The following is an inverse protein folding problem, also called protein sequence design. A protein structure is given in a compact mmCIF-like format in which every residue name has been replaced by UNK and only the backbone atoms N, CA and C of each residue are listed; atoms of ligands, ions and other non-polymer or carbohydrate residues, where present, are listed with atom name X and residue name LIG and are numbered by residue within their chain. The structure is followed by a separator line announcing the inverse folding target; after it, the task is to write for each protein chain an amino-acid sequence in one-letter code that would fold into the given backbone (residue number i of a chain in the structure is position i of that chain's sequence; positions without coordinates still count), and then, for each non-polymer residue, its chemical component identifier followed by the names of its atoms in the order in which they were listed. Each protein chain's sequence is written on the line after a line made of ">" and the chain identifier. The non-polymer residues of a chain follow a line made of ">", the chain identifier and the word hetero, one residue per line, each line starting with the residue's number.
data_IF_093671464272
#
_entry.id   IF_093671464272
#
_cell.length_a   1.000
_cell.length_b   1.000
_cell.length_c   1.000
_cell.angle_alpha   90.00
_cell.angle_beta   90.00
_cell.angle_gamma   90.00
#
_symmetry.space_group_name_H-M   'P 1'
#
loop_
_entity.id
_entity.type
_entity.pdbx_description
1 polymer ?
#
# COMPACT_ATOMS: atom_id res chain seq x y z
N UNK A 1 -22.19 25.20 42.43
CA UNK A 1 -21.82 24.35 42.21
C UNK A 1 -21.95 23.02 41.22
N UNK A 2 -23.57 23.39 41.35
CA UNK A 2 -23.80 22.15 39.88
C UNK A 2 -23.65 22.64 38.99
N UNK A 3 -23.03 23.71 38.14
CA UNK A 3 -22.70 23.99 36.80
C UNK A 3 -21.33 23.49 36.33
N UNK A 4 -20.47 23.67 37.10
CA UNK A 4 -19.02 22.69 36.86
C UNK A 4 -19.11 21.38 36.82
N UNK A 5 -20.32 20.90 37.69
CA UNK A 5 -19.82 19.24 37.57
C UNK A 5 -20.69 18.59 36.15
N UNK A 6 -21.94 19.50 35.63
CA UNK A 6 -22.01 18.97 34.79
C UNK A 6 -20.71 19.34 32.88
N UNK A 7 -19.79 20.06 33.27
CA UNK A 7 -18.99 20.82 31.98
C UNK A 7 -17.80 19.28 32.49
N UNK A 8 -17.53 18.86 33.47
CA UNK A 8 -16.22 18.07 33.75
C UNK A 8 -17.17 16.40 33.36
N UNK A 9 -18.35 16.48 33.05
CA UNK A 9 -19.19 15.27 32.64
C UNK A 9 -19.00 15.28 31.19
N UNK A 10 -18.99 16.93 30.66
CA UNK A 10 -19.00 16.67 28.78
C UNK A 10 -17.94 16.62 28.66
N UNK A 11 -16.78 16.78 29.53
CA UNK A 11 -15.40 16.75 29.21
C UNK A 11 -14.96 15.25 29.08
N UNK A 12 -14.97 14.60 30.04
CA UNK A 12 -15.07 12.90 30.61
C UNK A 12 -15.56 12.14 29.11
N UNK A 13 -16.59 12.45 28.30
CA UNK A 13 -17.28 12.03 27.82
C UNK A 13 -16.65 12.20 26.37
N UNK A 14 -16.03 13.33 25.76
CA UNK A 14 -15.31 13.63 24.58
C UNK A 14 -14.12 12.75 24.98
N UNK A 15 -13.25 12.33 25.59
CA UNK A 15 -12.09 11.67 25.75
C UNK A 15 -12.08 9.97 25.41
N UNK A 16 -13.27 10.03 25.72
CA UNK A 16 -13.69 8.48 25.56
C UNK A 16 -13.52 7.94 24.22
N UNK A 17 -14.31 8.82 23.49
CA UNK A 17 -14.70 9.08 21.80
C UNK A 17 -13.55 8.46 20.97
N UNK A 18 -12.45 9.59 21.67
CA UNK A 18 -11.10 9.30 20.32
C UNK A 18 -10.56 8.24 20.65
N UNK A 19 -10.63 7.51 21.80
CA UNK A 19 -9.68 6.30 22.15
C UNK A 19 -10.16 4.76 21.46
N UNK A 20 -11.87 4.77 21.18
CA UNK A 20 -12.64 4.10 20.70
C UNK A 20 -12.26 4.09 19.08
N UNK A 21 -11.83 5.16 18.55
CA UNK A 21 -12.16 5.29 17.10
C UNK A 21 -10.20 4.44 16.55
N UNK A 22 -9.40 4.78 17.39
CA UNK A 22 -7.67 4.52 17.20
C UNK A 22 -7.51 3.15 17.45
N UNK A 23 -8.58 2.53 18.05
CA UNK A 23 -7.95 0.64 18.51
C UNK A 23 -9.28 0.41 17.34
N UNK A 24 -10.17 0.48 16.61
CA UNK A 24 -10.37 0.07 15.39
C UNK A 24 -9.92 -0.01 14.34
N UNK A 25 -8.57 1.15 14.08
CA UNK A 25 -7.56 1.08 13.09
C UNK A 25 -7.54 0.18 12.87
N UNK A 26 -6.42 0.09 13.89
CA UNK A 26 -5.16 -1.00 13.87
C UNK A 26 -5.71 -2.23 13.75
N UNK A 27 -7.18 -2.36 14.17
CA UNK A 27 -7.63 -3.58 13.83
C UNK A 27 -8.43 -4.31 12.58
N UNK A 28 -8.28 -3.41 11.36
CA UNK A 28 -8.78 -3.77 10.23
C UNK A 28 -7.50 -4.28 9.40
N UNK A 29 -6.15 -3.39 9.96
CA UNK A 29 -4.95 -3.67 8.61
C UNK A 29 -4.70 -5.07 9.53
N UNK A 30 -4.41 -5.43 10.99
CA UNK A 30 -4.03 -6.60 11.33
C UNK A 30 -5.01 -8.01 10.60
N UNK A 31 -5.96 -7.40 10.68
CA UNK A 31 -6.98 -8.95 10.11
C UNK A 31 -6.39 -9.16 8.79
N UNK A 32 -6.84 -7.67 8.38
CA UNK A 32 -6.55 -8.16 6.57
C UNK A 32 -5.06 -8.70 6.55
N UNK A 33 -3.77 -8.29 7.03
CA UNK A 33 -2.90 -9.14 6.69
C UNK A 33 -2.29 -10.60 7.27
N UNK A 34 -3.28 -10.87 8.65
CA UNK A 34 -3.47 -12.09 8.84
C UNK A 34 -4.17 -13.10 7.75
N UNK A 35 -5.30 -12.39 7.47
CA UNK A 35 -5.93 -13.31 5.93
C UNK A 35 -5.20 -13.78 4.89
N UNK A 36 -4.46 -12.04 4.56
CA UNK A 36 -3.47 -12.21 3.31
C UNK A 36 -2.79 -13.66 3.88
N UNK A 37 -1.44 -13.62 4.76
CA UNK A 37 -0.60 -14.32 5.23
C UNK A 37 -1.42 -15.84 5.45
N UNK A 38 -2.63 -16.31 5.29
CA UNK A 38 -3.65 -17.37 4.95
C UNK A 38 -4.29 -17.76 4.19
N UNK A 39 -3.55 -16.41 2.87
CA UNK A 39 -3.92 -17.22 1.01
C UNK A 39 -5.86 -16.56 1.48
N UNK A 40 -6.20 -16.45 2.45
CA UNK A 40 -8.03 -15.71 2.06
C UNK A 40 -7.97 -14.17 1.60
N UNK A 41 -7.11 -14.37 0.43
CA UNK A 41 -7.16 -12.99 -0.51
C UNK A 41 -8.78 -12.27 -0.64
N UNK A 42 -9.29 -12.86 -0.92
CA UNK A 42 -11.12 -11.99 -1.23
C UNK A 42 -11.35 -11.51 0.05
N UNK A 43 -11.05 -12.24 1.52
CA UNK A 43 -11.39 -11.49 2.72
C UNK A 43 -10.72 -10.77 3.25
N UNK A 44 -9.17 -10.73 3.14
CA UNK A 44 -8.23 -9.82 3.35
C UNK A 44 -8.48 -8.50 2.39
N UNK A 45 -8.60 -8.62 1.34
CA UNK A 45 -9.01 -7.58 0.32
C UNK A 45 -10.36 -6.41 1.08
N UNK A 46 -11.28 -7.01 1.14
CA UNK A 46 -12.35 -6.59 2.31
C UNK A 46 -11.84 -5.81 3.51
N UNK A 47 -11.25 -6.38 4.18
CA UNK A 47 -10.87 -5.55 5.27
C UNK A 47 -9.68 -4.67 4.65
N UNK A 48 -8.82 -4.82 4.19
CA UNK A 48 -7.99 -3.49 3.86
C UNK A 48 -8.55 -2.93 3.03
N UNK A 49 -9.13 -2.28 2.15
CA UNK A 49 -10.37 -1.52 1.56
C UNK A 49 -11.32 -0.93 2.97
N UNK A 50 -11.81 -1.80 4.07
CA UNK A 50 -12.33 -0.77 5.39
C UNK A 50 -11.10 -0.25 5.89
N UNK A 51 -9.98 -0.57 5.95
CA UNK A 51 -8.76 -0.06 6.75
C UNK A 51 -8.18 1.66 5.45
N UNK A 52 -8.08 1.41 4.73
CA UNK A 52 -8.11 2.85 3.74
C UNK A 52 -9.31 3.64 3.84
N UNK A 53 -10.23 3.29 4.54
CA UNK A 53 -11.96 3.99 4.45
C UNK A 53 -11.39 4.82 6.12
N UNK A 54 -11.11 3.95 6.98
CA UNK A 54 -10.82 5.23 8.36
C UNK A 54 -9.48 5.46 8.36
N UNK A 55 -8.42 4.96 7.82
CA UNK A 55 -6.96 4.99 7.28
C UNK A 55 -6.70 6.15 5.87
N UNK A 56 -7.03 6.61 5.43
CA UNK A 56 -6.38 7.30 4.19
C UNK A 56 -5.16 7.14 3.94
N UNK A 57 -4.01 6.86 4.70
CA UNK A 57 -3.03 6.89 4.62
C UNK A 57 -2.19 5.88 4.87
N UNK A 58 -2.97 4.55 4.43
CA UNK A 58 -2.35 3.33 5.42
C UNK A 58 -1.71 3.28 4.27
N UNK A 59 -0.53 3.55 4.23
CA UNK A 59 0.51 2.72 2.91
C UNK A 59 0.19 1.31 2.71
N UNK A 60 0.60 0.70 4.04
CA UNK A 60 0.49 -0.76 3.69
C UNK A 60 -1.08 -1.53 3.28
N UNK A 61 -1.61 -0.90 3.70
CA UNK A 61 -3.14 -1.58 3.10
C UNK A 61 -3.46 -1.17 1.60
N UNK A 62 -2.53 -0.22 0.79
CA UNK A 62 -2.64 -0.23 -0.67
C UNK A 62 -1.33 -0.71 -1.01
N UNK A 63 -0.13 -0.97 -0.30
CA UNK A 63 0.74 -1.89 -0.79
C UNK A 63 0.31 -3.76 -0.91
N UNK A 64 -0.55 -4.12 -0.09
CA UNK A 64 -1.14 -5.61 -0.20
C UNK A 64 -2.17 -5.03 -1.09
N UNK A 65 -3.37 -4.78 -1.19
CA UNK A 65 -4.42 -4.35 -2.10
C UNK A 65 -3.46 -3.94 -3.64
N UNK A 66 -2.19 -3.70 -4.27
CA UNK A 66 -1.79 -3.89 -4.93
C UNK A 66 -1.32 -5.33 -5.10
N UNK A 67 -0.71 -5.99 -4.27
CA UNK A 67 -0.38 -7.17 -4.61
C UNK A 67 -1.62 -8.29 -4.66
N UNK A 68 -3.04 -8.28 -4.24
CA UNK A 68 -4.05 -8.74 -4.37
C UNK A 68 -4.73 -8.53 -5.57
N UNK A 69 -4.82 -7.16 -6.26
CA UNK A 69 -5.24 -7.15 -7.82
C UNK A 69 -4.20 -7.78 -9.18
N UNK A 70 -2.83 -7.69 -8.40
CA UNK A 70 -1.74 -8.54 -9.34
C UNK A 70 -1.94 -9.73 -9.40
N UNK A 71 -2.72 -10.43 -8.30
CA UNK A 71 -2.95 -11.90 -8.34
C UNK A 71 -4.40 -11.81 -9.03
N UNK A 72 -5.42 -11.00 -9.15
CA UNK A 72 -5.99 -10.97 -9.49
C UNK A 72 -6.04 -10.82 -11.49
N UNK A 73 -4.91 -10.35 -11.56
CA UNK A 73 -4.63 -9.64 -12.89
C UNK A 73 -5.52 -8.17 -13.36
N UNK A 74 -5.80 -7.64 -12.72
CA UNK A 74 -6.31 -6.43 -12.74
C UNK A 74 -5.00 -5.74 -12.73
N UNK A 75 -4.43 -4.92 -13.47
CA UNK A 75 -3.35 -3.87 -13.96
C UNK A 75 -3.68 -2.45 -13.77
N UNK A 76 -4.77 -2.67 -13.54
CA UNK A 76 -5.49 -0.62 -13.73
C UNK A 76 -5.50 -0.69 -12.14
N UNK A 77 -6.14 -1.52 -10.78
CA UNK A 77 -5.97 -1.13 -9.82
C UNK A 77 -5.11 -1.72 -9.03
N UNK A 78 -3.99 -2.62 -9.62
CA UNK A 78 -2.53 -3.05 -9.19
C UNK A 78 -1.91 -1.41 -9.27
N UNK A 79 -2.03 -0.60 -10.52
CA UNK A 79 -1.06 0.07 -10.77
C UNK A 79 -1.93 1.69 -10.17
N UNK A 80 -3.22 1.43 -9.91
CA UNK A 80 -3.36 2.88 -9.27
C UNK A 80 -3.15 2.93 -7.40
N UNK A 81 -3.03 1.49 -7.31
CA UNK A 81 -2.79 1.30 -5.81
C UNK A 81 -1.38 1.17 -5.29
N UNK A 82 -0.82 1.06 -6.57
CA UNK A 82 1.01 1.29 -6.29
C UNK A 82 1.58 2.74 -6.05
N UNK A 83 0.84 3.59 -7.38
CA UNK A 83 1.11 5.02 -7.56
C UNK A 83 0.26 5.61 -6.50
N UNK A 84 -0.43 4.95 -5.47
CA UNK A 84 -1.02 5.57 -4.22
C UNK A 84 -0.18 5.09 -3.40
N UNK A 85 0.58 4.16 -2.63
CA UNK A 85 1.71 3.61 -2.03
C UNK A 85 2.99 5.20 -2.47
N UNK A 86 3.43 5.00 -3.44
CA UNK A 86 4.57 5.94 -3.97
C UNK A 86 3.92 7.81 -4.06
N UNK A 87 2.71 7.88 -3.93
CA UNK A 87 2.43 9.44 -3.33
C UNK A 87 2.31 9.48 -1.76
N UNK A 88 2.23 8.39 -1.29
CA UNK A 88 2.43 8.29 0.43
C UNK A 88 3.47 8.33 1.01
N UNK A 89 4.76 7.56 0.56
CA UNK A 89 5.90 7.41 0.33
C UNK A 89 7.21 7.10 -0.88
N UNK A 90 7.57 7.84 -1.43
CA UNK A 90 8.18 7.62 -2.65
C UNK A 90 9.21 6.94 -2.47
N UNK A 91 9.82 6.83 -1.96
CA UNK A 91 10.82 5.95 -1.29
C UNK A 91 10.81 4.34 -1.06
N UNK A 92 9.18 3.47 -1.53
CA UNK A 92 8.81 2.45 -1.22
C UNK A 92 9.44 1.38 -2.00
N UNK A 93 10.28 0.63 -1.62
CA UNK A 93 11.15 0.09 -2.59
C UNK A 93 10.24 -0.88 -3.20
N UNK A 94 9.56 -1.81 -2.55
CA UNK A 94 8.39 -2.68 -2.89
C UNK A 94 7.68 -2.03 -3.96
N UNK A 95 6.68 -0.95 -3.80
CA UNK A 95 6.16 -0.53 -4.66
C UNK A 95 7.10 0.15 -5.79
N UNK A 96 7.90 0.69 -5.80
CA UNK A 96 8.88 0.56 -7.05
C UNK A 96 8.98 -0.53 -7.90
N UNK A 97 9.65 -1.52 -6.85
CA UNK A 97 9.71 -2.60 -7.78
C UNK A 97 8.51 -3.59 -8.53
N UNK A 98 7.60 -3.58 -8.02
CA UNK A 98 6.32 -3.91 -8.34
C UNK A 98 6.09 -3.09 -9.62
N UNK A 99 5.91 -1.60 -9.59
CA UNK A 99 5.52 -0.89 -10.49
C UNK A 99 5.93 -1.19 -11.71
N UNK A 100 7.87 -1.26 -11.88
CA UNK A 100 8.60 -1.36 -12.16
C UNK A 100 8.12 -2.55 -13.64
N UNK A 101 7.86 -3.85 -12.89
CA UNK A 101 6.89 -4.59 -13.15
C UNK A 101 5.93 -4.77 -14.11
N UNK A 102 5.11 -4.36 -13.56
CA UNK A 102 4.02 -3.85 -14.29
C UNK A 102 4.20 -2.91 -15.35
N UNK A 103 4.89 -1.99 -15.21
CA UNK A 103 5.10 -1.12 -16.73
C UNK A 103 5.79 -2.00 -17.82
N UNK A 104 6.72 -3.03 -17.50
CA UNK A 104 7.72 -3.70 -18.26
C UNK A 104 6.11 -4.57 -19.33
N UNK A 105 5.81 -5.16 -18.86
CA UNK A 105 4.50 -6.04 -18.76
C UNK A 105 3.40 -5.14 -20.05
N UNK A 106 3.13 -3.94 -19.29
CA UNK A 106 2.26 -3.36 -20.12
C UNK A 106 3.30 -2.46 -21.20
N UNK A 107 4.67 -2.85 -21.67
CA UNK A 107 5.59 -2.30 -22.47
C UNK A 107 5.74 -0.71 -22.31
N UNK A 108 5.26 -0.13 -21.23
CA UNK A 108 5.59 1.32 -20.78
C UNK A 108 7.31 1.31 -20.99
N UNK A 109 8.30 1.10 -21.41
CA UNK A 109 9.55 1.04 -21.13
C UNK A 109 10.25 2.03 -20.75
N UNK A 110 9.75 3.09 -21.46
CA UNK A 110 9.86 4.55 -20.46
C UNK A 110 9.93 4.55 -19.07
N UNK A 111 8.38 4.15 -18.80
CA UNK A 111 8.28 4.71 -17.04
C UNK A 111 9.21 3.45 -16.30
N UNK A 112 9.33 2.17 -17.27
CA UNK A 112 10.18 1.35 -16.06
C UNK A 112 11.64 1.53 -16.18
N UNK A 113 12.08 2.55 -17.01
CA UNK A 113 13.72 3.33 -16.73
C UNK A 113 13.69 3.48 -15.86
N UNK A 114 12.61 4.32 -15.58
CA UNK A 114 12.29 6.27 -14.72
C UNK A 114 12.54 5.54 -13.25
N UNK A 115 11.64 4.33 -13.17
CA UNK A 115 11.52 3.61 -11.78
C UNK A 115 12.83 3.25 -11.48
N UNK A 116 13.43 1.91 -12.83
CA UNK A 116 14.85 1.77 -12.35
C UNK A 116 15.53 2.40 -11.75
N UNK A 117 15.73 3.62 -12.29
CA UNK A 117 16.55 5.13 -11.76
C UNK A 117 16.04 5.60 -10.28
N UNK A 118 15.12 5.65 -9.92
CA UNK A 118 14.18 6.03 -8.90
C UNK A 118 14.80 4.83 -8.08
N UNK A 119 14.80 3.46 -8.27
CA UNK A 119 15.30 2.52 -7.31
C UNK A 119 16.80 2.55 -6.76
N UNK A 120 17.55 2.83 -7.63
CA UNK A 120 18.41 3.01 -7.60
C UNK A 120 19.16 3.90 -6.70
N UNK A 121 18.27 5.03 -6.89
CA UNK A 121 18.49 6.23 -6.30
C UNK A 121 18.17 6.13 -4.67
N UNK A 122 17.51 5.40 -4.59
CA UNK A 122 16.35 5.17 -2.63
C UNK A 122 16.82 3.80 -2.22
N UNK A 123 17.28 2.87 -2.74
CA UNK A 123 17.26 1.38 -2.56
C UNK A 123 17.82 1.25 -1.35
N UNK A 124 17.91 0.07 -0.29
CA UNK A 124 18.13 -0.21 0.96
C UNK A 124 18.32 -1.29 1.23
N UNK A 125 17.03 -2.41 0.69
CA UNK A 125 17.37 -3.52 1.65
C UNK A 125 16.68 -4.14 -0.23
N UNK A 126 16.54 -3.73 -1.38
CA UNK A 126 16.01 -4.35 -1.92
C UNK A 126 17.29 -4.01 -3.40
N UNK A 127 18.28 -3.14 -2.90
CA UNK A 127 18.98 -3.03 -3.96
C UNK A 127 19.68 -4.06 -4.76
N UNK A 128 19.58 -5.64 -4.32
CA UNK A 128 19.80 -6.63 -5.11
C UNK A 128 18.82 -7.06 -6.28
N UNK A 129 17.52 -6.33 -6.28
CA UNK A 129 16.50 -6.28 -7.15
C UNK A 129 17.09 -5.68 -8.39
N UNK A 130 17.89 -4.57 -8.44
CA UNK A 130 17.79 -3.77 -9.68
C UNK A 130 18.44 -4.50 -10.87
N UNK A 131 19.40 -5.87 -10.71
CA UNK A 131 19.79 -6.10 -11.64
C UNK A 131 18.46 -7.46 -12.57
N UNK A 132 18.46 -8.07 -11.68
CA UNK A 132 17.05 -8.63 -11.98
C UNK A 132 15.82 -7.52 -12.72
N UNK A 133 15.08 -6.16 -12.72
CA UNK A 133 14.61 -5.33 -13.59
C UNK A 133 15.43 -5.03 -14.69
N UNK A 134 16.36 -4.68 -14.67
CA UNK A 134 17.03 -4.43 -16.08
C UNK A 134 17.18 -5.57 -17.15
N UNK A 135 17.35 -6.98 -16.44
CA UNK A 135 17.34 -7.83 -16.84
C UNK A 135 15.78 -7.90 -17.43
N UNK A 136 14.84 -8.06 -16.88
CA UNK A 136 13.71 -8.35 -17.47
C UNK A 136 13.07 -6.99 -18.88
N UNK A 137 13.57 -5.90 -18.21
CA UNK A 137 13.62 -4.37 -19.36
C UNK A 137 13.70 -4.95 -21.20
N UNK A 138 15.38 -4.92 -20.24
CA UNK A 138 16.37 -5.66 -22.10
C UNK A 138 15.65 -6.72 -22.99
N UNK A 139 15.35 -7.84 -22.08
CA UNK A 139 14.71 -9.27 -22.66
C UNK A 139 13.31 -8.87 -23.22
N UNK A 140 13.09 -8.12 -22.61
CA UNK A 140 11.21 -7.69 -23.37
C UNK A 140 11.28 -7.12 -24.75
N UNK A 141 12.70 -5.48 -24.38
CA UNK A 141 12.99 -4.89 -25.71
C UNK A 141 13.36 -5.74 -26.71
N UNK A 142 13.89 -6.89 -26.53
CA UNK A 142 14.67 -7.85 -27.83
C UNK A 142 13.33 -8.64 -28.31
N UNK A 143 12.76 -8.99 -27.52
CA UNK A 143 11.35 -9.54 -27.93
C UNK A 143 10.53 -9.14 -29.18
N UNK A 144 10.70 -8.36 -29.04
CA UNK A 144 9.90 -6.74 -30.34
C UNK A 144 10.70 -6.40 -31.46
#
# INVERSE_FOLDING_TARGET
>A
MKKNILIIFILFSLSNYSQANANSKNTYYENAKKLFENKKYKNSKFFFEKDIVFNPKSENSYLYLAKIFKGEMNDNLEENNLNTVLLLNPKNEEAIYLLTLLNVKKSNFSKAKELITTMTSVCKKMCSKIPELQEKLDSTLKSK
#
